data_IF_046170394994
#
_entry.id   IF_046170394994
#
_cell.length_a   1.000
_cell.length_b   1.000
_cell.length_c   1.000
_cell.angle_alpha   90.00
_cell.angle_beta   90.00
_cell.angle_gamma   90.00
#
_symmetry.space_group_name_H-M   'P 1'
#
loop_
_entity.id
_entity.type
_entity.pdbx_description
1 polymer ?
#
# COMPACT_ATOMS: atom_id res chain seq x y z
N UNK A 1 -9.77 19.71 15.67
CA UNK A 1 -9.09 19.37 15.02
C UNK A 1 -8.62 17.67 14.67
N UNK A 2 -9.66 17.06 13.33
CA UNK A 2 -9.20 16.06 13.05
C UNK A 2 -7.72 16.36 11.77
N UNK A 3 -6.35 15.90 12.37
CA UNK A 3 -5.67 16.09 11.19
C UNK A 3 -5.72 13.92 10.45
N UNK A 4 -6.28 15.20 9.19
CA UNK A 4 -6.62 13.99 8.19
C UNK A 4 -5.16 13.91 7.78
N UNK A 5 -4.54 12.65 7.76
CA UNK A 5 -3.08 12.57 6.99
C UNK A 5 -3.47 10.99 6.63
N UNK A 6 -2.67 10.74 4.88
CA UNK A 6 -2.63 9.49 4.87
C UNK A 6 -1.04 9.33 5.07
N UNK A 7 -0.96 7.30 4.79
CA UNK A 7 0.10 7.00 4.63
C UNK A 7 1.34 7.48 3.34
N UNK A 8 0.13 7.32 2.41
CA UNK A 8 0.69 8.19 1.24
C UNK A 8 1.27 9.61 1.53
N UNK A 9 0.43 10.60 1.85
CA UNK A 9 0.41 11.31 1.87
C UNK A 9 1.95 12.21 2.88
N UNK A 10 2.35 11.15 4.15
CA UNK A 10 3.47 11.52 4.37
C UNK A 10 4.65 10.76 3.62
N UNK A 11 3.85 9.91 2.74
CA UNK A 11 5.62 9.19 1.84
C UNK A 11 5.82 9.55 0.89
N UNK A 12 4.60 10.47 0.19
CA UNK A 12 4.77 11.92 -0.63
C UNK A 12 6.08 12.71 -0.42
N UNK A 13 5.83 13.48 1.09
CA UNK A 13 6.72 14.32 1.14
C UNK A 13 8.43 13.55 1.21
N UNK A 14 8.42 12.43 1.04
CA UNK A 14 9.73 12.10 1.68
C UNK A 14 10.35 11.71 -0.06
N UNK A 15 9.67 11.45 -1.14
CA UNK A 15 9.68 11.44 -2.02
C UNK A 15 10.08 12.81 -2.62
N UNK A 16 9.63 13.94 -2.44
CA UNK A 16 10.14 15.23 -2.96
C UNK A 16 11.27 15.77 -1.88
N UNK A 17 11.32 15.12 -0.51
CA UNK A 17 12.51 15.79 -0.14
C UNK A 17 13.73 14.98 -0.03
N UNK A 18 13.82 13.91 -0.92
CA UNK A 18 14.66 12.98 -1.42
C UNK A 18 15.15 13.55 -3.20
N UNK A 19 14.02 13.93 -3.63
CA UNK A 19 14.05 13.92 -5.16
C UNK A 19 14.73 15.33 -5.52
N UNK A 20 13.65 16.73 -4.60
CA UNK A 20 13.86 18.12 -5.22
C UNK A 20 13.69 17.88 -6.74
N UNK A 21 14.40 18.50 -7.28
CA UNK A 21 14.75 18.18 -9.14
C UNK A 21 14.76 16.72 -9.36
N UNK A 22 15.03 15.76 -9.03
CA UNK A 22 15.78 14.18 -9.74
C UNK A 22 14.66 13.89 -9.61
N UNK A 23 15.29 12.62 -9.53
CA UNK A 23 14.67 11.46 -10.14
C UNK A 23 13.62 10.93 -8.87
N UNK A 24 13.80 10.65 -7.60
CA UNK A 24 12.76 10.49 -6.39
C UNK A 24 11.42 11.44 -6.12
N UNK A 25 11.52 12.60 -6.94
CA UNK A 25 10.31 13.59 -6.76
C UNK A 25 9.56 13.58 -8.25
N UNK A 26 9.56 12.84 -8.57
CA UNK A 26 8.61 12.27 -9.94
C UNK A 26 8.84 10.87 -10.33
N UNK A 27 7.29 10.19 -10.22
CA UNK A 27 6.72 8.74 -10.15
C UNK A 27 7.19 8.13 -11.45
N UNK A 28 7.40 9.23 -12.70
CA UNK A 28 7.85 8.07 -13.56
C UNK A 28 9.38 7.88 -13.77
N UNK A 29 9.87 8.15 -12.76
CA UNK A 29 11.69 8.03 -12.58
C UNK A 29 12.28 7.71 -11.26
N UNK A 30 11.35 7.62 -10.29
CA UNK A 30 11.82 7.38 -8.86
C UNK A 30 12.16 5.94 -8.82
N UNK A 31 11.30 5.52 -8.95
CA UNK A 31 12.12 3.36 -8.75
C UNK A 31 13.63 3.31 -9.58
N UNK A 32 13.88 4.15 -10.02
CA UNK A 32 15.32 4.15 -11.10
C UNK A 32 16.80 4.83 -10.13
N UNK A 33 16.27 5.29 -8.54
CA UNK A 33 17.13 5.24 -7.75
C UNK A 33 17.05 4.29 -6.73
N UNK A 34 17.93 4.19 -6.09
CA UNK A 34 18.31 2.65 -5.41
C UNK A 34 17.64 3.17 -4.17
N UNK A 35 17.71 4.63 -3.09
CA UNK A 35 16.73 4.69 -2.13
C UNK A 35 15.38 4.71 -2.10
N UNK A 36 14.90 4.36 -3.28
CA UNK A 36 13.40 4.06 -3.90
C UNK A 36 12.82 2.66 -3.03
N UNK A 37 13.67 1.58 -2.63
CA UNK A 37 13.33 0.57 -2.19
C UNK A 37 13.35 0.87 -0.52
N UNK A 38 14.70 1.46 -0.24
CA UNK A 38 14.76 1.43 1.40
C UNK A 38 13.69 2.34 1.83
N UNK A 39 13.03 3.34 1.26
CA UNK A 39 11.73 4.30 1.51
C UNK A 39 10.84 3.43 1.63
N UNK A 40 10.48 2.95 1.07
CA UNK A 40 9.41 2.09 0.52
C UNK A 40 9.23 0.77 1.35
N UNK A 41 10.63 0.09 1.50
CA UNK A 41 10.26 -0.66 2.75
C UNK A 41 10.17 -0.47 3.86
N UNK A 42 10.44 0.90 4.56
CA UNK A 42 10.06 1.84 5.52
C UNK A 42 8.52 1.94 5.99
N UNK A 43 8.22 2.44 4.25
CA UNK A 43 6.28 2.57 4.54
C UNK A 43 5.99 1.36 4.91
N UNK A 44 6.29 0.19 4.41
CA UNK A 44 5.52 -0.89 4.74
C UNK A 44 6.07 -1.69 5.71
N UNK A 45 6.72 -1.03 6.38
CA UNK A 45 7.12 -1.59 8.02
C UNK A 45 5.64 -0.57 8.75
N UNK A 46 5.90 0.62 8.33
CA UNK A 46 4.67 1.59 9.05
C UNK A 46 3.26 0.75 8.62
N UNK A 47 2.65 0.51 7.66
CA UNK A 47 1.78 -0.11 6.99
C UNK A 47 1.31 -1.70 8.10
N UNK A 48 2.58 -2.28 8.31
CA UNK A 48 2.69 -3.24 9.23
C UNK A 48 2.25 -3.36 10.27
N UNK A 49 2.96 -2.10 11.38
CA UNK A 49 2.63 -1.24 12.09
C UNK A 49 1.12 -1.23 12.86
N UNK A 50 0.77 -0.33 11.77
CA UNK A 50 -0.75 0.31 11.52
C UNK A 50 -1.61 -1.12 11.26
N UNK A 51 -1.25 -2.04 10.82
CA UNK A 51 -2.11 -3.12 10.98
C UNK A 51 -2.27 -3.78 11.92
N UNK A 52 -1.43 -4.03 12.53
CA UNK A 52 -0.85 -4.69 13.90
C UNK A 52 -1.74 -3.65 14.88
N UNK A 53 -2.05 -2.60 15.21
CA UNK A 53 -2.47 -1.95 15.99
C UNK A 53 -4.14 -1.66 15.43
N UNK A 54 -4.80 -1.97 14.15
CA UNK A 54 -5.78 -2.15 13.67
C UNK A 54 -6.24 -3.26 12.90
N UNK A 55 -6.12 -3.95 13.44
CA UNK A 55 -6.12 -5.64 12.84
C UNK A 55 -7.70 -5.85 12.01
N UNK A 56 -8.86 -5.29 12.83
CA UNK A 56 -10.15 -5.11 12.05
C UNK A 56 -10.40 -4.54 11.18
N UNK A 57 -9.46 -2.88 10.76
CA UNK A 57 -9.70 -2.31 9.80
C UNK A 57 -8.82 -2.73 8.70
N UNK A 58 -9.80 -3.24 7.31
CA UNK A 58 -9.45 -3.09 6.51
C UNK A 58 -9.51 -2.68 4.79
N UNK A 59 -9.17 -2.64 3.58
CA UNK A 59 -9.63 -1.98 2.48
C UNK A 59 -10.90 -2.06 2.06
N UNK A 60 -11.74 -3.25 2.46
CA UNK A 60 -12.75 -3.84 1.94
C UNK A 60 -13.22 -3.39 0.47
N UNK A 61 -14.58 -3.48 -0.36
CA UNK A 61 -14.93 -3.20 -1.18
C UNK A 61 -14.92 -1.78 -1.64
N UNK A 62 -14.34 -0.99 -0.87
CA UNK A 62 -14.83 0.51 -0.49
C UNK A 62 -14.84 1.80 0.72
N UNK A 63 -15.22 2.43 1.18
CA UNK A 63 -15.26 3.27 2.29
C UNK A 63 -16.31 3.87 2.29
N UNK A 64 -16.88 4.41 3.81
CA UNK A 64 -17.80 4.64 4.08
C UNK A 64 -17.57 5.93 4.43
N UNK A 65 -18.10 7.03 3.81
CA UNK A 65 -18.46 8.34 3.73
C UNK A 65 -19.74 9.55 4.28
N UNK A 66 -20.41 9.41 4.94
CA UNK A 66 -21.57 10.20 5.31
C UNK A 66 -22.73 9.64 5.14
N UNK A 67 -22.88 8.21 5.46
CA UNK A 67 -23.22 7.17 5.11
C UNK A 67 -23.59 6.62 3.91
N UNK A 68 -22.77 6.98 3.26
CA UNK A 68 -22.95 6.71 1.55
C UNK A 68 -21.41 5.57 1.59
N UNK A 69 -21.57 5.02 0.46
CA UNK A 69 -20.47 3.87 0.39
C UNK A 69 -20.07 4.47 -0.96
N UNK A 70 -18.77 4.39 -0.80
CA UNK A 70 -17.55 5.05 -2.15
C UNK A 70 -17.00 3.87 -2.65
N UNK A 71 -16.47 3.53 -3.78
CA UNK A 71 -15.60 2.37 -3.86
C UNK A 71 -14.26 2.94 -4.37
N UNK A 72 -13.82 1.83 -3.66
CA UNK A 72 -11.78 2.78 -4.09
C UNK A 72 -11.75 2.79 -5.95
N UNK A 73 -11.35 3.65 -6.32
CA UNK A 73 -10.84 3.40 -7.84
C UNK A 73 -9.55 5.04 -7.85
N UNK A 74 -8.96 4.31 -9.01
CA UNK A 74 -8.13 5.21 -9.90
C UNK A 74 -8.21 6.43 -10.47
N UNK A 75 -8.60 7.31 -10.98
CA UNK A 75 -9.08 8.28 -11.97
C UNK A 75 -8.36 8.19 -13.34
N UNK A 76 -6.91 7.99 -12.93
CA UNK A 76 -6.07 7.79 -13.82
C UNK A 76 -5.71 6.32 -14.68
N UNK A 77 -6.17 5.44 -13.76
CA UNK A 77 -5.96 3.97 -14.64
C UNK A 77 -4.92 3.71 -13.96
N UNK A 78 -4.36 2.44 -14.70
CA UNK A 78 -2.99 2.02 -14.78
C UNK A 78 -3.03 0.94 -16.17
N UNK A 79 -1.62 0.83 -16.18
CA UNK A 79 -1.53 0.07 -17.37
C UNK A 79 -2.26 -1.07 -17.32
N UNK A 80 -2.84 -1.86 -16.06
CA UNK A 80 -3.78 -3.09 -16.21
C UNK A 80 -4.98 -2.58 -15.66
N UNK A 81 -5.09 -1.79 -15.36
CA UNK A 81 -6.71 -1.68 -14.41
C UNK A 81 -6.80 0.03 -15.61
N UNK A 82 -8.45 0.04 -15.94
CA UNK A 82 -8.95 1.23 -16.91
C UNK A 82 -9.63 2.39 -15.38
N UNK A 83 -9.44 3.30 -16.24
CA UNK A 83 -10.11 4.19 -15.98
C UNK A 83 -11.24 4.17 -14.94
N UNK A 84 -11.02 4.59 -13.48
CA UNK A 84 -12.44 4.17 -12.53
C UNK A 84 -12.51 2.99 -12.53
N UNK A 85 -11.89 2.12 -12.76
CA UNK A 85 -12.25 0.65 -12.11
C UNK A 85 -12.18 0.23 -10.79
N UNK A 86 -13.37 -0.12 -10.09
CA UNK A 86 -13.36 -0.43 -8.89
C UNK A 86 -11.80 -1.71 -8.59
N UNK A 87 -11.17 -0.96 -7.26
CA UNK A 87 -10.41 -1.50 -6.70
C UNK A 87 -10.98 -2.35 -5.78
N UNK A 88 -10.59 -3.43 -5.64
CA UNK A 88 -11.19 -5.18 -4.82
C UNK A 88 -9.99 -5.64 -3.94
N UNK A 89 -10.50 -6.18 -2.80
CA UNK A 89 -9.42 -7.20 -2.40
C UNK A 89 -8.42 -8.13 -3.30
N UNK A 90 -9.49 -8.61 -4.27
CA UNK A 90 -8.91 -9.64 -4.68
C UNK A 90 -8.28 -9.36 -6.34
N UNK A 91 -8.13 -7.93 -7.04
CA UNK A 91 -8.12 -7.19 -7.67
C UNK A 91 -6.64 -7.61 -8.13
N UNK A 92 -6.26 -8.13 -9.26
CA UNK A 92 -4.88 -8.22 -9.52
C UNK A 92 -4.08 -6.94 -9.37
N UNK A 93 -2.80 -7.46 -8.58
CA UNK A 93 -1.76 -7.02 -8.40
C UNK A 93 -0.69 -6.96 -9.97
N UNK A 94 -0.92 -6.73 -10.77
CA UNK A 94 -0.19 -6.89 -11.81
C UNK A 94 1.35 -5.65 -11.89
N UNK A 95 2.47 -6.31 -12.26
CA UNK A 95 2.91 -7.37 -13.00
C UNK A 95 2.97 -8.74 -11.84
N UNK A 96 3.06 -8.97 -10.62
CA UNK A 96 3.53 -9.67 -9.44
C UNK A 96 2.67 -10.88 -9.84
N UNK A 97 3.33 -11.99 -10.20
CA UNK A 97 2.82 -13.09 -10.49
C UNK A 97 3.03 -14.51 -8.85
N UNK A 98 2.56 -14.96 -8.86
CA UNK A 98 2.42 -16.24 -7.97
C UNK A 98 3.30 -17.33 -8.65
N UNK A 99 3.90 -18.30 -8.32
CA UNK A 99 4.55 -19.57 -9.03
C UNK A 99 3.50 -20.29 -10.04
N UNK A 100 2.41 -20.24 -10.11
CA UNK A 100 1.19 -21.23 -10.63
C UNK A 100 1.16 -19.86 -12.23
N UNK A 101 1.62 -18.65 -11.68
CA UNK A 101 1.63 -17.70 -13.12
C UNK A 101 0.31 -16.92 -12.76
N UNK A 102 -0.48 -17.09 -11.59
CA UNK A 102 -1.63 -16.49 -11.20
C UNK A 102 -1.58 -14.67 -11.10
N UNK A 103 -1.64 -13.86 -11.22
CA UNK A 103 -1.19 -12.44 -10.21
C UNK A 103 -1.84 -12.61 -8.60
N UNK A 104 -0.72 -12.19 -8.12
CA UNK A 104 -1.00 -11.73 -6.73
C UNK A 104 -2.03 -10.57 -6.80
N UNK A 105 -3.16 -10.91 -5.11
CA UNK A 105 -3.87 -9.90 -5.15
C UNK A 105 -3.87 -9.73 -3.53
N UNK A 106 -4.47 -7.90 -2.73
CA UNK A 106 -3.99 -7.31 -1.87
C UNK A 106 -4.58 -8.32 -0.59
N UNK A 107 -5.45 -9.36 -0.76
CA UNK A 107 -6.16 -10.03 0.71
C UNK A 107 -4.43 -11.65 0.72
N UNK A 108 -3.86 -11.56 -0.52
CA UNK A 108 -2.92 -12.91 -0.40
C UNK A 108 -1.33 -11.74 0.45
N UNK A 109 -1.54 -10.58 0.15
CA UNK A 109 -0.29 -9.98 0.96
C UNK A 109 -0.82 -9.31 2.12
N UNK A 110 -1.84 -10.02 2.47
CA UNK A 110 -1.83 -9.47 4.40
C UNK A 110 -1.61 -10.46 5.35
N UNK A 111 -0.45 -10.50 5.87
CA UNK A 111 0.74 -11.04 6.43
C UNK A 111 0.45 -11.07 8.03
N UNK A 112 -0.29 -10.04 8.60
CA UNK A 112 -0.52 -10.28 10.35
C UNK A 112 -1.81 -10.44 10.42
N UNK A 113 -2.69 -10.96 9.94
CA UNK A 113 -3.73 -11.52 10.68
C UNK A 113 -2.75 -13.02 11.66
N UNK A 114 -3.07 -12.97 12.78
CA UNK A 114 -3.13 -14.13 14.21
C UNK A 114 -3.40 -15.65 13.60
N UNK A 115 -4.53 -15.78 12.45
CA UNK A 115 -4.62 -16.90 12.18
C UNK A 115 -3.75 -17.46 10.54
N UNK A 116 -3.07 -16.36 10.05
CA UNK A 116 -2.30 -16.76 9.16
C UNK A 116 -1.39 -17.58 9.32
N UNK A 117 -1.20 -19.16 8.43
CA UNK A 117 -0.20 -19.97 8.87
C UNK A 117 1.47 -19.31 8.63
N UNK A 118 1.98 -19.46 9.70
CA UNK A 118 3.42 -18.74 9.89
C UNK A 118 3.75 -17.46 10.48
N UNK A 119 2.53 -16.92 10.84
CA UNK A 119 2.67 -15.51 11.71
C UNK A 119 4.03 -16.08 13.21
N UNK A 120 4.74 -14.88 12.73
CA UNK A 120 5.87 -14.92 13.97
C UNK A 120 5.79 -13.38 13.85
N UNK A 121 5.21 -12.93 15.26
CA UNK A 121 5.68 -11.73 15.77
C UNK A 121 7.22 -10.94 16.11
N UNK A 122 7.87 -11.13 15.05
CA UNK A 122 9.14 -10.56 15.77
C UNK A 122 8.89 -8.84 15.05
N UNK A 123 8.41 -8.00 15.78
CA UNK A 123 8.93 -6.78 15.84
C UNK A 123 9.85 -6.53 16.94
N UNK A 124 11.37 -6.45 16.44
CA UNK A 124 12.23 -6.47 17.17
C UNK A 124 11.81 -5.28 18.52
N UNK A 125 11.54 -5.98 19.11
CA UNK A 125 11.53 -5.18 21.05
C UNK A 125 11.62 -5.83 22.02
N UNK A 126 13.14 -7.01 21.23
CA UNK A 126 13.77 -7.41 22.66
C UNK A 126 14.89 -6.59 22.60
N UNK A 127 15.36 -5.77 23.58
CA UNK A 127 16.22 -4.96 24.31
C UNK A 127 16.22 -5.62 25.64
#
# INVERSE_FOLDING_TARGET
MTLRGSLEGVHNNVHQYLGGNGHMSDPDYAAFDPIFFLHHCNVDRLFSLWEWCYIKHWMQDGYTYDGEIYPWSLDGGTYHQVYNEQILPEGNLAPFRTENGEYWTSKQTRFLDPTTPGFHPVFLWSS
#
